data_IF_103165505857
#
_entry.id   IF_103165505857
#
_cell.length_a   1.000
_cell.length_b   1.000
_cell.length_c   1.000
_cell.angle_alpha   90.00
_cell.angle_beta   90.00
_cell.angle_gamma   90.00
#
_symmetry.space_group_name_H-M   'P 1'
#
loop_
_entity.id
_entity.type
_entity.pdbx_description
1 polymer ?
#
# COMPACT_ATOMS: atom_id res chain seq x y z
N UNK A 1 -60.57 -8.91 -17.46
CA UNK A 1 -59.29 -8.25 -16.54
C UNK A 1 -57.98 -8.56 -17.37
N UNK A 2 -57.75 -7.45 -18.12
CA UNK A 2 -56.35 -7.05 -18.88
C UNK A 2 -55.03 -6.19 -18.20
N UNK A 3 -54.46 -7.02 -17.24
CA UNK A 3 -53.34 -7.16 -16.09
C UNK A 3 -52.25 -6.34 -17.25
N UNK A 4 -52.00 -5.20 -16.94
CA UNK A 4 -50.35 -4.24 -17.16
C UNK A 4 -49.82 -5.33 -17.20
N UNK A 5 -48.89 -5.41 -18.70
CA UNK A 5 -47.85 -5.94 -19.34
C UNK A 5 -46.90 -4.75 -19.67
N UNK A 6 -47.34 -3.47 -19.38
CA UNK A 6 -46.22 -2.30 -20.00
C UNK A 6 -45.23 -1.65 -18.99
N UNK A 7 -45.30 -2.37 -17.85
CA UNK A 7 -44.19 -2.02 -16.66
C UNK A 7 -42.97 -2.59 -16.32
N UNK A 8 -43.36 -4.31 -16.67
CA UNK A 8 -42.18 -5.14 -16.83
C UNK A 8 -41.27 -4.14 -17.64
N UNK A 9 -41.81 -4.45 -19.10
CA UNK A 9 -41.18 -4.54 -20.45
C UNK A 9 -39.75 -2.62 -20.40
N UNK A 10 -40.97 -2.25 -19.33
CA UNK A 10 -40.08 -0.44 -18.91
C UNK A 10 -38.62 -0.64 -18.25
N UNK A 11 -39.11 -1.39 -17.32
CA UNK A 11 -38.11 -1.73 -16.14
C UNK A 11 -36.91 -2.33 -16.57
N UNK A 12 -37.29 -3.57 -17.71
CA UNK A 12 -36.60 -4.35 -17.97
C UNK A 12 -35.40 -3.09 -19.51
N UNK A 13 -36.01 -2.42 -20.17
CA UNK A 13 -35.61 -1.69 -20.76
C UNK A 13 -34.04 -0.57 -20.17
N UNK A 14 -34.48 -0.22 -19.09
CA UNK A 14 -33.92 0.54 -18.31
C UNK A 14 -32.71 -0.37 -17.56
N UNK A 15 -33.06 -1.04 -17.14
CA UNK A 15 -32.11 -2.02 -16.55
C UNK A 15 -31.19 -2.65 -17.29
N UNK A 16 -31.38 -2.91 -18.95
CA UNK A 16 -30.21 -3.23 -19.92
C UNK A 16 -29.63 -1.88 -20.22
N UNK A 17 -30.33 -0.83 -20.19
CA UNK A 17 -29.14 0.73 -20.44
C UNK A 17 -28.23 0.96 -19.51
N UNK A 18 -28.63 0.63 -18.07
CA UNK A 18 -28.13 0.76 -16.88
C UNK A 18 -26.63 -0.50 -17.24
N UNK A 19 -27.15 -1.37 -17.55
CA UNK A 19 -26.11 -2.45 -17.75
C UNK A 19 -25.20 -1.87 -19.16
N UNK A 20 -25.83 -1.50 -20.03
CA UNK A 20 -24.84 -1.38 -21.26
C UNK A 20 -23.75 0.11 -20.71
N UNK A 21 -24.71 0.85 -20.20
CA UNK A 21 -23.57 2.26 -19.41
C UNK A 21 -22.54 2.04 -18.53
N UNK A 22 -22.68 1.05 -17.68
CA UNK A 22 -21.68 0.64 -16.61
C UNK A 22 -20.93 -0.27 -17.40
N UNK A 23 -21.46 -0.97 -18.07
CA UNK A 23 -20.19 -2.18 -19.45
C UNK A 23 -19.47 -0.87 -19.75
N UNK A 24 -20.13 0.19 -20.78
CA UNK A 24 -19.51 1.28 -21.03
C UNK A 24 -18.44 1.66 -20.59
N UNK A 25 -18.87 1.98 -19.22
CA UNK A 25 -18.01 3.26 -18.27
C UNK A 25 -17.04 2.68 -17.42
N UNK A 26 -16.89 0.85 -17.14
CA UNK A 26 -16.29 0.34 -16.28
C UNK A 26 -15.43 -0.21 -16.42
N UNK A 27 -15.81 -0.97 -17.79
CA UNK A 27 -14.76 -1.99 -18.27
C UNK A 27 -14.17 -1.21 -19.48
N UNK A 28 -12.79 -1.97 -19.58
CA UNK A 28 -12.03 -1.79 -20.50
C UNK A 28 -12.64 -2.07 -21.90
N UNK A 29 -13.24 -2.98 -22.23
CA UNK A 29 -14.30 -2.70 -23.63
C UNK A 29 -14.95 -1.34 -23.86
N UNK A 30 -15.16 -0.94 -22.79
CA UNK A 30 -16.27 -0.17 -23.17
C UNK A 30 -15.51 1.18 -22.97
N UNK A 31 -14.60 1.13 -22.67
CA UNK A 31 -13.42 2.57 -22.87
C UNK A 31 -12.77 2.78 -24.33
N UNK A 32 -12.88 1.16 -24.86
CA UNK A 32 -12.29 1.53 -26.18
C UNK A 32 -13.34 1.89 -26.96
N UNK A 33 -14.53 1.46 -27.14
CA UNK A 33 -15.94 1.71 -27.60
C UNK A 33 -16.02 3.27 -27.70
N UNK A 34 -16.00 3.45 -26.24
CA UNK A 34 -16.12 5.37 -26.08
C UNK A 34 -15.22 5.74 -26.59
N UNK A 35 -13.89 5.46 -27.31
CA UNK A 35 -12.83 6.42 -27.47
C UNK A 35 -12.86 6.13 -29.11
N UNK A 36 -12.77 5.14 -29.70
CA UNK A 36 -13.22 4.92 -31.10
C UNK A 36 -14.41 5.89 -31.94
N UNK A 37 -15.67 5.80 -30.80
CA UNK A 37 -16.96 6.95 -31.12
C UNK A 37 -16.20 8.53 -31.07
N UNK A 38 -15.97 8.61 -29.91
CA UNK A 38 -15.33 10.26 -30.08
C UNK A 38 -14.30 10.73 -30.91
N UNK A 39 -13.39 9.26 -31.58
CA UNK A 39 -12.46 9.64 -32.83
C UNK A 39 -13.50 10.09 -34.14
N UNK A 40 -14.30 8.84 -34.00
CA UNK A 40 -15.34 9.21 -35.59
C UNK A 40 -16.32 10.62 -35.24
N UNK A 41 -16.39 10.70 -33.79
CA UNK A 41 -17.71 11.67 -34.27
C UNK A 41 -16.84 13.39 -33.83
N UNK A 42 -15.89 13.46 -34.15
CA UNK A 42 -14.72 14.48 -33.72
C UNK A 42 -14.93 15.68 -32.56
N UNK A 43 -15.11 14.84 -31.52
CA UNK A 43 -15.95 15.39 -30.04
C UNK A 43 -14.38 15.29 -29.64
N UNK A 44 -14.61 16.29 -28.48
CA UNK A 44 -13.54 16.30 -27.46
C UNK A 44 -13.90 15.30 -26.10
N UNK A 45 -12.79 14.59 -25.50
CA UNK A 45 -12.45 13.75 -24.97
C UNK A 45 -13.15 14.34 -23.50
N UNK A 46 -14.41 14.11 -23.08
CA UNK A 46 -14.97 14.06 -22.37
C UNK A 46 -14.39 13.23 -20.76
N UNK A 47 -13.62 13.38 -19.51
CA UNK A 47 -13.36 12.49 -18.71
C UNK A 47 -12.72 11.57 -19.10
N UNK A 48 -11.50 11.78 -18.28
CA UNK A 48 -10.18 10.51 -18.22
C UNK A 48 -11.10 9.07 -17.56
N UNK A 49 -11.05 8.22 -18.39
CA UNK A 49 -11.68 6.86 -17.95
C UNK A 49 -10.71 6.20 -17.07
N UNK A 50 -10.91 5.27 -16.20
CA UNK A 50 -9.66 3.94 -15.82
C UNK A 50 -8.65 3.67 -16.66
N UNK A 51 -9.11 3.31 -17.91
CA UNK A 51 -8.26 3.32 -18.82
C UNK A 51 -6.83 3.89 -18.84
N UNK A 52 -6.78 5.29 -18.77
CA UNK A 52 -5.39 5.93 -18.47
C UNK A 52 -4.59 5.22 -17.58
N UNK A 53 -4.69 4.72 -16.24
CA UNK A 53 -4.28 4.27 -15.19
C UNK A 53 -3.70 2.92 -15.74
N UNK A 54 -4.12 1.91 -16.83
CA UNK A 54 -3.85 0.87 -17.17
C UNK A 54 -3.05 0.85 -18.31
N UNK A 55 -3.13 1.96 -19.50
CA UNK A 55 -2.56 1.75 -20.86
C UNK A 55 -1.23 2.59 -20.78
N UNK A 56 -0.90 3.28 -19.23
CA UNK A 56 0.28 3.88 -18.76
C UNK A 56 1.04 2.38 -18.23
N UNK A 57 0.38 1.57 -17.45
CA UNK A 57 0.73 0.50 -17.47
C UNK A 57 1.51 -0.79 -18.43
N UNK A 58 0.32 -0.81 -19.11
CA UNK A 58 0.86 -1.42 -20.58
C UNK A 58 2.23 -0.76 -21.32
N UNK A 59 1.62 0.41 -21.72
CA UNK A 59 2.66 0.98 -22.58
C UNK A 59 3.93 1.09 -21.45
N UNK A 60 4.02 0.79 -20.47
CA UNK A 60 5.41 0.93 -19.90
C UNK A 60 5.89 -0.57 -19.62
N UNK A 61 4.52 -1.45 -20.12
CA UNK A 61 5.44 -2.70 -20.18
C UNK A 61 5.98 -3.02 -21.14
N UNK A 62 5.29 -2.35 -22.37
CA UNK A 62 5.49 -2.84 -23.76
C UNK A 62 7.23 -1.79 -23.98
N UNK A 63 7.43 -0.78 -23.03
CA UNK A 63 8.42 0.21 -23.54
C UNK A 63 9.87 -0.84 -22.38
N UNK A 64 9.47 -1.22 -21.50
CA UNK A 64 10.60 -2.23 -20.97
C UNK A 64 10.53 -3.79 -21.49
N UNK A 65 9.34 -3.74 -22.47
CA UNK A 65 10.35 -5.06 -23.62
C UNK A 65 10.66 -4.78 -25.06
N UNK A 66 10.76 -3.61 -24.83
CA UNK A 66 11.38 -2.75 -25.83
C UNK A 66 12.77 -2.19 -25.46
N UNK A 67 13.07 -2.15 -24.25
CA UNK A 67 14.20 -1.59 -23.26
C UNK A 67 15.43 -2.67 -24.14
N UNK A 68 16.72 -2.62 -24.77
CA UNK A 68 17.61 -3.16 -25.20
C UNK A 68 17.91 -3.75 -23.84
N UNK A 69 18.38 -5.51 -23.68
CA UNK A 69 18.76 -6.33 -22.41
C UNK A 69 20.21 -5.47 -22.39
N UNK A 70 20.56 -4.80 -21.24
CA UNK A 70 21.90 -4.33 -20.85
C UNK A 70 22.26 -5.96 -21.42
N UNK A 71 23.10 -6.54 -21.29
CA UNK A 71 24.13 -7.27 -21.37
C UNK A 71 24.30 -7.60 -20.04
N UNK A 72 23.73 -9.31 -19.82
CA UNK A 72 23.66 -9.87 -18.81
C UNK A 72 25.61 -10.33 -18.65
N UNK A 73 26.35 -9.16 -18.12
CA UNK A 73 27.47 -9.24 -17.98
C UNK A 73 27.54 -10.33 -16.21
N UNK A 74 27.58 -11.55 -16.59
CA UNK A 74 27.83 -12.65 -15.68
C UNK A 74 29.79 -12.23 -15.19
N UNK A 75 29.87 -11.25 -14.98
CA UNK A 75 31.08 -11.22 -14.50
C UNK A 75 31.63 -11.34 -12.93
N UNK A 76 32.03 -12.79 -13.12
CA UNK A 76 32.28 -13.64 -12.33
C UNK A 76 33.96 -13.06 -11.51
N UNK A 77 34.31 -11.78 -11.92
CA UNK A 77 35.36 -11.13 -11.60
C UNK A 77 35.30 -9.88 -10.89
N UNK A 78 35.24 -10.09 -9.20
CA UNK A 78 34.96 -9.11 -8.52
C UNK A 78 35.76 -9.61 -7.38
N UNK A 79 37.25 -9.22 -6.85
CA UNK A 79 37.96 -10.12 -5.43
C UNK A 79 37.35 -9.76 -4.60
N UNK A 80 37.91 -10.41 -2.93
CA UNK A 80 36.73 -10.09 -1.96
C UNK A 80 36.95 -8.60 -2.01
N UNK A 81 35.66 -7.82 -1.13
CA UNK A 81 35.38 -6.74 -0.77
C UNK A 81 36.74 -6.12 0.00
N UNK A 82 37.95 -5.92 -0.38
CA UNK A 82 38.92 -4.42 0.52
C UNK A 82 37.96 -3.51 1.22
N UNK A 83 37.49 -3.74 2.25
CA UNK A 83 37.31 -2.82 3.52
C UNK A 83 36.64 -3.52 4.20
N UNK A 84 37.35 -4.20 5.37
CA UNK A 84 36.59 -4.54 6.58
C UNK A 84 35.91 -3.63 7.42
N UNK A 85 34.92 -2.87 6.92
CA UNK A 85 33.74 -1.85 7.79
C UNK A 85 33.66 -2.60 9.47
N UNK A 86 33.85 -1.70 10.40
CA UNK A 86 33.56 -2.69 11.26
C UNK A 86 32.61 -3.51 11.80
N UNK A 87 33.03 -4.42 12.57
CA UNK A 87 31.79 -5.78 12.82
C UNK A 87 30.56 -4.62 13.68
N UNK A 88 30.02 -3.90 13.32
CA UNK A 88 28.44 -3.65 14.38
C UNK A 88 27.84 -4.75 14.79
N UNK A 89 27.94 -4.59 16.22
CA UNK A 89 27.28 -5.84 17.01
C UNK A 89 25.47 -5.35 16.31
N UNK A 90 25.14 -5.50 15.46
CA UNK A 90 23.22 -5.37 15.41
C UNK A 90 22.54 -6.61 16.56
N UNK A 91 21.81 -5.90 17.05
CA UNK A 91 20.91 -6.24 17.52
C UNK A 91 19.72 -5.93 17.55
N UNK A 92 18.68 -6.99 17.80
CA UNK A 92 16.73 -6.82 17.27
C UNK A 92 16.62 -5.66 17.73
N UNK A 93 17.29 -5.25 19.13
CA UNK A 93 16.91 -3.71 19.92
C UNK A 93 17.31 -2.50 19.46
N UNK A 94 18.41 -2.91 18.05
CA UNK A 94 18.68 -1.79 17.32
C UNK A 94 18.01 -1.72 16.11
N UNK A 95 16.65 -2.17 15.60
CA UNK A 95 16.27 -1.93 14.47
C UNK A 95 15.08 -1.57 14.46
N UNK A 96 14.15 -0.63 13.67
CA UNK A 96 13.40 -0.24 14.04
C UNK A 96 12.29 -0.85 14.47
N UNK A 97 11.18 -0.88 15.17
CA UNK A 97 10.14 -1.77 15.80
C UNK A 97 9.14 -2.50 14.56
N UNK A 98 8.83 -1.24 14.02
CA UNK A 98 7.49 -1.37 12.94
C UNK A 98 8.19 -1.93 11.50
N UNK A 99 9.48 -1.35 11.08
CA UNK A 99 9.87 -1.78 10.01
C UNK A 99 10.54 -3.31 10.53
N UNK A 100 10.74 -3.95 11.31
CA UNK A 100 11.27 -5.41 11.62
C UNK A 100 9.85 -5.71 11.44
N UNK A 101 8.80 -5.78 11.89
CA UNK A 101 7.49 -6.21 12.25
C UNK A 101 7.16 -6.39 10.63
N UNK A 102 7.24 -5.41 9.60
CA UNK A 102 6.55 -4.85 8.34
C UNK A 102 7.12 -6.25 7.90
N UNK A 103 8.59 -6.18 7.63
CA UNK A 103 9.39 -6.79 7.02
C UNK A 103 9.47 -8.82 7.44
N UNK A 104 8.82 -9.22 8.42
CA UNK A 104 8.59 -10.62 8.88
C UNK A 104 7.16 -10.43 8.48
N UNK A 105 6.23 -9.80 8.66
CA UNK A 105 4.84 -9.81 8.12
C UNK A 105 4.91 -10.39 6.58
N UNK A 106 5.93 -9.94 5.60
CA UNK A 106 5.93 -9.95 4.12
C UNK A 106 6.81 -11.00 3.94
N UNK A 107 7.82 -11.18 4.66
CA UNK A 107 9.04 -11.77 3.93
C UNK A 107 8.73 -13.13 3.36
N UNK A 108 9.11 -13.17 1.92
CA UNK A 108 9.00 -14.28 1.16
C UNK A 108 9.12 -15.55 1.85
N UNK A 109 8.04 -16.41 1.73
CA UNK A 109 7.94 -17.57 2.37
C UNK A 109 9.30 -18.65 2.14
N UNK A 110 9.85 -18.47 0.57
CA UNK A 110 11.09 -18.83 0.20
C UNK A 110 12.10 -18.61 0.76
N UNK A 111 13.29 -19.21 1.70
CA UNK A 111 14.43 -19.44 2.33
C UNK A 111 15.42 -18.17 1.15
N UNK A 112 15.88 -18.74 0.26
CA UNK A 112 16.60 -18.41 -1.26
C UNK A 112 17.05 -17.38 -1.12
N UNK A 113 15.45 -16.44 -1.57
CA UNK A 113 15.72 -15.09 -1.40
C UNK A 113 16.40 -14.35 -1.01
N UNK A 114 16.23 -14.84 0.72
CA UNK A 114 17.00 -14.01 1.99
C UNK A 114 18.10 -14.49 2.02
N UNK A 115 18.26 -15.87 2.06
CA UNK A 115 19.40 -16.58 2.36
C UNK A 115 20.55 -15.97 1.43
N UNK A 116 21.35 -15.82 -0.04
CA UNK A 116 21.81 -15.57 -0.65
C UNK A 116 22.26 -14.39 0.31
N UNK A 117 21.46 -13.24 0.51
CA UNK A 117 21.66 -11.79 1.24
C UNK A 117 22.61 -12.44 2.83
N UNK A 118 21.77 -13.23 3.48
CA UNK A 118 22.27 -13.73 4.48
C UNK A 118 23.74 -14.00 4.77
N UNK A 119 23.84 -14.76 3.51
CA UNK A 119 25.60 -15.79 3.55
C UNK A 119 26.45 -14.08 3.04
N UNK A 120 26.17 -13.11 2.25
CA UNK A 120 26.64 -11.88 1.73
C UNK A 120 27.00 -11.21 3.61
N UNK A 121 26.36 -11.24 4.31
CA UNK A 121 26.31 -10.83 5.58
C UNK A 121 27.00 -11.49 6.52
N UNK A 122 27.15 -12.71 6.20
CA UNK A 122 28.20 -13.19 7.00
C UNK A 122 27.05 -14.23 8.83
N UNK A 123 25.64 -13.87 8.09
CA UNK A 123 24.83 -14.27 9.46
C UNK A 123 24.22 -15.85 8.75
N UNK A 124 23.42 -16.14 9.64
CA UNK A 124 23.35 -17.59 9.70
C UNK A 124 21.88 -17.66 9.00
N UNK A 125 21.84 -18.61 7.92
CA UNK A 125 21.27 -19.31 6.77
C UNK A 125 20.08 -19.41 7.51
N UNK A 126 18.39 -19.02 6.78
CA UNK A 126 17.50 -19.27 7.78
C UNK A 126 17.01 -20.61 6.93
N UNK A 127 16.84 -21.37 7.37
CA UNK A 127 15.67 -22.60 6.97
C UNK A 127 14.38 -23.02 7.34
N UNK A 128 13.28 -23.80 6.67
CA UNK A 128 12.29 -24.27 6.87
C UNK A 128 11.93 -24.28 8.87
N UNK A 129 12.68 -24.93 9.30
CA UNK A 129 12.65 -25.37 10.70
C UNK A 129 13.41 -24.79 11.51
N UNK A 130 13.70 -23.07 10.81
CA UNK A 130 14.50 -22.53 11.89
C UNK A 130 13.47 -21.74 12.98
N UNK A 131 13.96 -21.57 14.22
CA UNK A 131 13.29 -21.07 15.63
C UNK A 131 12.33 -19.55 14.89
N UNK A 132 11.47 -19.40 15.45
CA UNK A 132 10.71 -17.87 14.93
C UNK A 132 11.66 -17.26 15.97
N UNK A 133 12.08 -17.03 16.60
CA UNK A 133 12.91 -16.18 17.49
C UNK A 133 14.46 -16.20 17.30
N UNK A 134 14.98 -16.76 16.51
CA UNK A 134 16.65 -16.71 15.99
C UNK A 134 16.01 -16.00 14.31
N UNK A 135 14.86 -16.62 13.43
CA UNK A 135 14.67 -15.82 12.59
C UNK A 135 14.30 -14.68 12.18
N UNK A 136 13.57 -14.39 13.29
CA UNK A 136 12.99 -12.66 13.52
C UNK A 136 14.71 -11.88 14.05
N UNK A 137 15.42 -12.49 14.90
CA UNK A 137 16.91 -11.97 15.43
C UNK A 137 17.32 -11.84 14.25
N UNK A 138 17.58 -12.64 13.58
CA UNK A 138 19.00 -12.58 11.82
C UNK A 138 18.41 -11.51 10.99
N UNK A 139 16.78 -11.92 10.45
CA UNK A 139 16.39 -10.39 10.37
C UNK A 139 16.31 -8.84 10.74
N UNK A 140 16.08 -8.99 11.95
CA UNK A 140 16.44 -7.93 12.54
C UNK A 140 17.93 -7.26 12.02
N UNK A 141 19.16 -7.96 12.42
CA UNK A 141 20.44 -7.82 11.89
C UNK A 141 20.96 -7.45 11.25
N UNK A 142 20.46 -8.66 10.08
CA UNK A 142 20.21 -8.02 8.58
C UNK A 142 19.97 -6.63 8.47
N UNK A 143 18.78 -6.06 8.26
CA UNK A 143 18.06 -4.62 8.07
C UNK A 143 18.93 -3.89 8.97
N UNK A 144 19.69 -3.76 10.37
CA UNK A 144 20.43 -2.95 10.72
C UNK A 144 21.83 -2.93 9.85
N UNK A 145 22.34 -4.01 10.11
CA UNK A 145 23.36 -3.56 9.00
C UNK A 145 23.02 -3.11 7.51
N UNK A 146 22.39 -3.99 7.05
CA UNK A 146 21.75 -3.37 4.96
C UNK A 146 21.57 -1.91 5.30
N UNK A 147 20.68 -1.06 6.28
CA UNK A 147 20.65 0.16 6.78
C UNK A 147 21.76 1.09 6.80
N UNK A 148 22.48 0.31 7.40
CA UNK A 148 24.07 1.32 7.70
C UNK A 148 24.91 1.11 6.67
N UNK A 149 24.94 0.10 5.77
CA UNK A 149 25.98 -0.16 4.81
C UNK A 149 25.67 0.44 3.38
N UNK A 150 24.01 0.68 3.26
CA UNK A 150 23.72 1.39 2.36
C UNK A 150 22.73 2.78 2.63
N UNK A 151 22.52 3.68 3.91
CA UNK A 151 22.34 4.47 3.89
C UNK A 151 20.69 5.24 4.51
N UNK A 152 19.67 3.54 3.91
CA UNK A 152 18.88 4.30 4.27
C UNK A 152 18.14 2.69 4.52
N UNK A 153 16.69 3.03 4.70
CA UNK A 153 15.73 1.74 4.91
C UNK A 153 15.17 1.37 3.44
N UNK A 154 14.86 2.06 2.65
CA UNK A 154 14.54 1.84 1.08
C UNK A 154 15.51 0.90 0.75
N UNK A 155 16.76 0.83 0.40
CA UNK A 155 17.70 0.21 -0.11
C UNK A 155 18.07 -0.88 0.85
N UNK A 156 17.34 -0.67 2.21
CA UNK A 156 18.31 -2.29 3.69
C UNK A 156 16.75 -3.23 3.14
N UNK A 157 15.65 -2.74 2.54
CA UNK A 157 14.23 -3.64 2.20
C UNK A 157 14.42 -3.94 1.44
N UNK A 158 15.30 -3.96 0.31
CA UNK A 158 15.29 -4.09 -1.20
C UNK A 158 16.30 -5.54 -0.76
N UNK A 159 17.86 -4.49 -0.43
CA UNK A 159 18.77 -5.75 -0.46
C UNK A 159 18.59 -6.81 0.11
N UNK A 160 17.67 -6.61 1.37
CA UNK A 160 17.32 -8.36 2.23
C UNK A 160 16.65 -9.07 1.23
N UNK A 161 16.22 -9.15 -0.38
CA UNK A 161 15.72 -10.09 -0.95
C UNK A 161 16.17 -9.90 -2.46
N UNK A 162 17.21 -9.21 -2.27
CA UNK A 162 17.84 -8.79 -3.94
C UNK A 162 19.44 -8.77 -3.31
N UNK A 163 19.84 -8.96 -1.94
CA UNK A 163 21.60 -9.29 -2.03
C UNK A 163 21.83 -7.64 -2.22
N UNK A 164 22.83 -7.32 -1.10
CA UNK A 164 23.15 -6.04 -0.76
C UNK A 164 24.32 -5.80 -2.10
N UNK A 165 24.87 -6.17 -2.64
CA UNK A 165 25.95 -6.00 -4.35
C UNK A 165 25.19 -5.35 -5.03
N UNK A 166 24.05 -6.03 -5.16
CA UNK A 166 23.05 -5.64 -6.32
C UNK A 166 22.24 -4.67 -6.47
N UNK A 167 22.15 -4.19 -5.03
CA UNK A 167 21.37 -2.74 -4.98
C UNK A 167 22.36 -1.75 -4.70
N UNK A 168 23.39 -2.34 -4.29
CA UNK A 168 24.71 -1.01 -4.25
C UNK A 168 25.19 -0.79 -5.91
N UNK A 169 25.11 -1.56 -6.38
CA UNK A 169 25.24 -1.23 -7.86
C UNK A 169 23.99 -0.37 -8.33
N UNK A 170 22.94 -0.71 -8.48
CA UNK A 170 21.82 0.49 -8.69
C UNK A 170 21.74 1.62 -8.13
N UNK A 171 22.65 1.75 -6.57
CA UNK A 171 22.41 3.03 -6.31
C UNK A 171 23.75 3.76 -6.67
N UNK A 172 24.69 2.79 -7.53
CA UNK A 172 26.11 4.06 -7.43
C UNK A 172 25.84 4.08 -9.45
N UNK A 173 25.05 3.81 -10.16
CA UNK A 173 24.44 3.85 -11.58
C UNK A 173 23.56 5.68 -11.11
N UNK A 174 22.52 5.37 -10.01
CA UNK A 174 21.72 6.32 -9.45
C UNK A 174 22.28 7.77 -9.00
N UNK A 175 23.45 7.65 -8.59
CA UNK A 175 24.19 8.57 -8.17
C UNK A 175 25.16 8.80 -9.43
N UNK A 176 25.22 8.03 -10.39
CA UNK A 176 26.16 8.51 -11.84
C UNK A 176 25.38 9.56 -12.71
N UNK A 177 24.03 9.52 -12.42
CA UNK A 177 22.86 10.41 -13.24
C UNK A 177 22.48 11.82 -12.11
N UNK A 178 22.81 11.80 -11.27
CA UNK A 178 22.52 12.73 -10.55
C UNK A 178 21.23 12.84 -9.65
N UNK A 179 20.86 11.41 -9.22
CA UNK A 179 20.08 11.17 -8.43
C UNK A 179 20.25 11.43 -7.18
N UNK A 180 19.01 10.99 -6.17
CA UNK A 180 19.15 10.88 -4.88
C UNK A 180 19.02 9.05 -5.25
N UNK A 181 19.94 8.18 -4.34
CA UNK A 181 20.57 6.86 -4.73
C UNK A 181 19.27 6.05 -3.21
N UNK A 182 18.41 6.88 -2.46
CA UNK A 182 18.23 6.18 -1.77
C UNK A 182 16.72 6.04 -1.51
N UNK A 183 16.13 6.57 -2.68
CA UNK A 183 14.68 6.51 -3.29
C UNK A 183 14.71 5.09 -3.83
N UNK A 184 13.40 4.03 -3.28
CA UNK A 184 13.25 2.55 -4.29
C UNK A 184 12.92 3.56 -5.73
N UNK A 185 12.34 4.19 -6.01
CA UNK A 185 11.77 4.70 -7.38
C UNK A 185 12.20 5.32 -8.11
N UNK A 186 13.80 5.13 -7.82
CA UNK A 186 15.02 5.94 -8.60
C UNK A 186 15.84 4.78 -8.84
N UNK A 187 16.22 4.09 -7.74
CA UNK A 187 17.86 2.91 -7.81
C UNK A 187 17.02 2.14 -8.24
N UNK A 188 15.67 1.76 -8.28
CA UNK A 188 14.84 -0.14 -8.88
C UNK A 188 15.17 0.10 -10.10
N UNK A 189 15.02 1.46 -10.95
CA UNK A 189 15.10 1.72 -12.25
C UNK A 189 16.69 0.87 -13.05
N UNK A 190 17.17 0.96 -12.66
CA UNK A 190 18.63 0.39 -12.81
C UNK A 190 18.80 -1.18 -12.71
N UNK A 191 18.05 -1.87 -11.69
CA UNK A 191 17.86 -3.10 -11.49
C UNK A 191 17.17 -4.29 -12.72
N UNK A 192 17.74 -5.36 -12.88
CA UNK A 192 17.24 -6.08 -13.74
C UNK A 192 15.54 -6.28 -13.92
N UNK A 193 14.70 -5.90 -15.34
CA UNK A 193 13.38 -6.00 -14.64
C UNK A 193 12.47 -7.09 -14.25
N UNK A 194 13.19 -8.29 -13.92
CA UNK A 194 12.49 -9.63 -13.80
C UNK A 194 12.64 -9.17 -12.15
N UNK A 195 13.80 -8.57 -12.02
CA UNK A 195 14.64 -8.96 -10.22
C UNK A 195 13.80 -8.00 -9.56
N UNK A 196 13.70 -6.23 -10.40
CA UNK A 196 12.53 -5.41 -9.63
C UNK A 196 11.04 -5.94 -9.54
N UNK A 197 10.70 -6.30 -10.34
CA UNK A 197 9.06 -6.78 -10.22
C UNK A 197 8.60 -7.69 -9.50
N UNK A 198 9.92 -9.38 -9.26
CA UNK A 198 10.07 -9.93 -8.42
C UNK A 198 10.01 -9.73 -6.80
N UNK A 199 10.58 -8.48 -6.57
CA UNK A 199 11.26 -7.61 -5.18
C UNK A 199 10.07 -6.29 -5.00
N UNK A 200 9.51 -6.00 -6.31
CA UNK A 200 8.86 -4.68 -5.35
C UNK A 200 7.43 -5.07 -4.87
N UNK A 201 6.53 -5.96 -4.84
CA UNK A 201 5.33 -6.18 -3.88
C UNK A 201 6.36 -6.25 -2.31
N UNK A 202 7.17 -7.19 -2.19
CA UNK A 202 7.64 -7.01 -0.78
C UNK A 202 8.24 -5.78 -0.44
N UNK A 203 9.09 -5.06 -1.32
CA UNK A 203 9.77 -3.77 -0.99
C UNK A 203 8.49 -2.74 -0.39
N UNK A 204 7.24 -2.27 -1.46
CA UNK A 204 6.37 -1.71 -1.20
C UNK A 204 5.74 -1.80 -0.23
N UNK A 205 4.90 -3.32 0.26
CA UNK A 205 4.45 -3.74 1.02
C UNK A 205 4.96 -3.64 2.73
N UNK A 206 6.42 -3.92 2.52
CA UNK A 206 7.20 -3.87 3.91
C UNK A 206 7.54 -2.76 4.22
N UNK A 207 7.32 -1.29 3.26
CA UNK A 207 7.77 -0.07 3.33
C UNK A 207 6.15 0.55 3.97
N UNK A 208 5.33 0.31 3.35
CA UNK A 208 4.03 0.78 3.58
C UNK A 208 3.64 0.08 4.59
N UNK A 209 3.57 -0.85 5.57
CA UNK A 209 3.26 -1.31 6.60
C UNK A 209 4.36 -1.31 7.68
N UNK A 210 5.94 -0.92 7.37
CA UNK A 210 6.09 -0.41 8.72
C UNK A 210 5.64 1.56 9.16
N UNK A 211 5.43 2.01 7.73
CA UNK A 211 4.79 3.30 8.29
C UNK A 211 3.18 3.32 8.68
N UNK A 212 2.33 2.39 8.33
CA UNK A 212 1.08 1.83 8.73
C UNK A 212 1.14 1.31 10.28
N UNK A 213 1.91 0.10 11.04
CA UNK A 213 2.65 0.26 12.21
C UNK A 213 2.85 1.26 13.31
N UNK A 214 3.31 2.30 12.82
CA UNK A 214 3.42 3.38 13.45
C UNK A 214 2.57 4.45 14.02
N UNK A 215 1.27 4.05 13.38
CA UNK A 215 0.03 5.03 13.53
C UNK A 215 -0.44 4.97 15.14
N UNK A 216 -0.48 6.15 15.48
CA UNK A 216 -1.11 6.19 16.46
C UNK A 216 -2.50 6.38 16.92
N UNK A 217 -3.89 6.22 18.13
CA UNK A 217 -5.08 6.46 18.54
C UNK A 217 -4.79 7.95 17.63
N UNK A 218 -6.14 8.16 17.15
CA UNK A 218 -6.47 9.83 16.65
C UNK A 218 -7.43 10.22 17.74
N UNK A 219 -7.51 9.82 18.92
CA UNK A 219 -8.16 10.35 20.07
C UNK A 219 -7.28 9.91 21.09
N UNK A 220 -7.04 10.80 21.92
CA UNK A 220 -7.10 10.97 23.05
C UNK A 220 -7.79 9.91 24.26
N UNK A 221 -6.72 9.02 25.00
CA UNK A 221 -7.28 8.45 26.28
C UNK A 221 -7.19 7.27 25.22
N UNK A 222 -8.56 6.45 26.71
CA UNK A 222 -9.30 5.13 26.22
C UNK A 222 -10.05 5.46 24.56
N UNK A 223 -9.70 4.59 24.15
CA UNK A 223 -10.78 4.47 22.92
C UNK A 223 -12.13 3.40 23.17
N UNK A 224 -13.19 3.89 22.63
CA UNK A 224 -14.18 2.82 22.75
C UNK A 224 -14.53 2.55 21.08
N UNK A 225 -14.85 1.33 20.49
CA UNK A 225 -15.33 1.20 19.19
C UNK A 225 -16.64 1.03 19.64
N UNK A 226 -17.67 1.64 19.12
CA UNK A 226 -19.00 2.07 18.57
C UNK A 226 -19.09 0.88 17.40
N UNK A 227 -18.47 0.77 16.39
CA UNK A 227 -18.13 -0.07 14.71
C UNK A 227 -17.28 -0.04 14.43
N UNK A 228 -17.29 -1.83 13.76
CA UNK A 228 -15.83 -2.13 13.79
C UNK A 228 -15.96 -1.88 12.11
N UNK A 229 -14.84 -2.07 11.61
CA UNK A 229 -14.21 -2.14 10.17
C UNK A 229 -15.15 -3.58 9.63
N UNK A 230 -15.10 -3.96 8.07
CA UNK A 230 -15.45 -4.96 8.01
C UNK A 230 -16.85 -5.00 6.99
N UNK A 231 -17.61 -6.59 6.87
CA UNK A 231 -19.52 -6.76 6.06
C UNK A 231 -20.15 -6.61 6.91
N UNK A 232 -20.97 -6.04 7.16
CA UNK A 232 -22.20 -5.59 8.29
C UNK A 232 -23.51 -5.98 7.66
N UNK A 233 -24.18 -6.61 8.47
CA UNK A 233 -25.60 -7.00 8.16
C UNK A 233 -26.57 -6.42 8.43
N UNK A 234 -27.15 -5.43 7.74
CA UNK A 234 -28.20 -4.46 8.14
C UNK A 234 -29.32 -5.37 8.71
N UNK A 235 -29.54 -4.71 10.37
CA UNK A 235 -30.59 -5.62 11.20
C UNK A 235 -32.25 -5.42 10.16
N UNK A 236 -32.18 -4.77 9.69
CA UNK A 236 -33.63 -4.83 9.67
C UNK A 236 -33.97 -5.17 8.18
N UNK A 237 -32.91 -5.23 6.91
CA UNK A 237 -33.19 -5.50 5.56
C UNK A 237 -32.34 -6.40 5.26
N UNK A 238 -31.44 -6.55 5.92
CA UNK A 238 -30.09 -8.10 5.68
C UNK A 238 -29.77 -8.01 4.76
N UNK A 239 -29.28 -6.45 4.31
CA UNK A 239 -28.47 -5.85 3.40
C UNK A 239 -27.32 -6.33 3.84
N UNK A 240 -25.79 -6.47 3.26
CA UNK A 240 -24.18 -6.87 3.51
C UNK A 240 -24.29 -5.25 3.42
N UNK A 241 -23.76 -4.48 4.23
CA UNK A 241 -22.94 -3.41 3.68
C UNK A 241 -21.53 -3.27 4.22
N UNK A 242 -20.37 -2.86 3.75
CA UNK A 242 -18.92 -2.73 3.97
C UNK A 242 -18.39 -1.89 4.63
N UNK A 243 -18.05 -1.34 6.05
CA UNK A 243 -17.71 -0.39 6.68
C UNK A 243 -16.35 -0.41 6.28
N UNK A 244 -15.95 0.39 5.64
CA UNK A 244 -14.40 0.70 5.30
C UNK A 244 -13.74 1.68 6.57
N UNK A 245 -13.81 2.00 7.77
CA UNK A 245 -13.23 2.35 8.73
C UNK A 245 -13.55 2.01 10.35
N UNK A 246 -13.24 2.25 11.10
CA UNK A 246 -13.42 2.38 12.53
C UNK A 246 -14.53 3.69 12.73
N UNK A 247 -15.83 3.51 13.35
CA UNK A 247 -16.17 3.99 14.59
C UNK A 247 -15.93 4.14 15.77
N UNK A 248 -15.05 5.40 16.33
CA UNK A 248 -14.45 5.68 17.54
C UNK A 248 -15.61 6.63 18.64
N UNK A 249 -16.11 6.00 19.82
CA UNK A 249 -17.14 7.17 19.92
C UNK A 249 -16.03 8.40 20.50
N UNK A 250 -16.98 9.56 20.74
CA UNK A 250 -16.51 10.95 20.37
C UNK A 250 -17.60 11.53 20.54
N UNK A 251 -17.16 12.87 21.53
CA UNK A 251 -18.20 14.10 21.72
C UNK A 251 -18.34 14.51 20.44
N UNK A 252 -19.26 15.73 20.06
CA UNK A 252 -18.88 16.45 19.07
C UNK A 252 -17.66 17.75 19.87
N UNK A 253 -16.89 18.15 19.35
CA UNK A 253 -15.74 18.98 19.62
C UNK A 253 -14.75 18.38 19.99
N UNK A 254 -14.53 16.88 20.21
CA UNK A 254 -13.28 16.35 20.68
C UNK A 254 -12.21 16.64 19.69
N UNK A 255 -11.12 16.65 20.36
CA UNK A 255 -9.49 16.34 19.87
C UNK A 255 -9.56 15.41 18.67
N UNK A 256 -9.43 15.54 17.74
CA UNK A 256 -9.16 14.78 16.83
C UNK A 256 -7.64 14.91 15.96
N UNK A 257 -7.03 14.32 16.31
CA UNK A 257 -5.51 14.23 16.13
C UNK A 257 -4.46 13.09 14.67
N UNK A 258 -3.95 13.52 13.90
CA UNK A 258 -3.15 12.75 13.15
C UNK A 258 -2.77 11.77 13.67
N UNK A 259 -2.75 10.80 13.40
CA UNK A 259 -2.17 8.97 13.91
C UNK A 259 -0.77 8.92 13.55
N UNK A 260 -0.31 10.05 11.92
CA UNK A 260 1.03 9.74 11.57
C UNK A 260 1.12 11.22 11.02
N UNK A 261 2.37 11.20 10.99
CA UNK A 261 3.10 12.31 10.61
C UNK A 261 3.01 12.41 9.11
N UNK A 262 2.65 13.10 8.22
CA UNK A 262 2.21 13.00 6.97
C UNK A 262 2.11 14.72 6.23
N UNK A 263 1.31 14.77 5.32
CA UNK A 263 0.76 15.98 4.63
C UNK A 263 -0.72 15.62 4.31
N UNK A 264 -1.55 16.78 4.60
CA UNK A 264 -2.48 16.96 4.19
C UNK A 264 -3.13 17.01 2.91
N UNK A 265 -3.85 15.91 2.29
CA UNK A 265 -3.64 15.66 1.34
C UNK A 265 -5.40 16.04 0.47
N UNK A 266 -6.19 16.04 1.39
CA UNK A 266 -7.87 16.33 0.96
C UNK A 266 -8.27 17.00 2.65
N UNK A 267 -8.94 18.25 2.23
CA UNK A 267 -9.66 18.93 3.18
C UNK A 267 -11.20 19.03 2.35
N UNK A 268 -12.46 18.13 2.81
CA UNK A 268 -13.63 18.44 1.78
C UNK A 268 -14.60 18.07 2.76
N UNK A 269 -15.43 18.33 2.22
CA UNK A 269 -17.17 18.26 2.73
C UNK A 269 -18.29 17.55 1.74
N UNK A 270 -18.83 16.41 2.00
CA UNK A 270 -19.80 15.97 1.43
C UNK A 270 -20.76 14.75 2.59
N UNK A 271 -21.87 14.70 1.77
CA UNK A 271 -23.07 14.29 2.26
C UNK A 271 -23.10 13.12 3.22
N UNK A 272 -21.46 12.18 2.93
CA UNK A 272 -21.07 10.71 3.50
C UNK A 272 -20.36 11.35 4.39
N UNK A 273 -19.41 11.99 4.55
CA UNK A 273 -18.07 11.77 4.78
C UNK A 273 -18.67 12.90 5.99
N UNK A 274 -19.34 13.71 5.60
CA UNK A 274 -19.42 15.39 6.36
C UNK A 274 -18.20 15.99 6.39
N UNK A 275 -17.77 16.70 7.21
CA UNK A 275 -16.43 17.25 6.91
C UNK A 275 -15.32 16.12 6.79
N UNK A 276 -13.94 16.26 6.58
CA UNK A 276 -13.35 15.06 6.79
C UNK A 276 -11.98 15.79 5.96
N UNK A 277 -10.53 15.24 6.95
CA UNK A 277 -9.36 15.26 6.30
C UNK A 277 -9.31 14.28 6.23
N UNK A 278 -8.30 13.96 5.24
CA UNK A 278 -7.13 12.97 4.66
C UNK A 278 -5.91 13.23 4.51
N UNK A 279 -4.93 12.44 5.14
CA UNK A 279 -3.56 12.55 5.40
C UNK A 279 -2.79 11.26 4.87
N UNK A 280 -1.64 12.03 3.77
CA UNK A 280 -0.48 10.96 3.06
C UNK A 280 0.39 10.92 3.94
N UNK A 281 0.62 9.85 4.65
CA UNK A 281 2.30 9.03 5.06
C UNK A 281 3.18 8.86 4.49
N UNK A 282 3.13 9.18 2.93
CA UNK A 282 3.92 8.06 2.03
C UNK A 282 3.56 6.74 1.88
N UNK A 283 4.48 6.21 1.12
CA UNK A 283 4.20 4.18 0.75
C UNK A 283 3.28 4.15 0.25
N UNK A 284 2.23 4.91 0.29
CA UNK A 284 0.65 4.90 -0.39
C UNK A 284 0.15 4.54 0.77
N UNK A 285 0.48 5.09 2.00
CA UNK A 285 -0.42 4.75 3.34
C UNK A 285 -1.56 6.38 3.63
N UNK A 286 -2.37 6.46 4.02
CA UNK A 286 -3.50 7.55 4.46
C UNK A 286 -3.99 7.10 5.47
N UNK A 287 -4.65 8.20 5.97
CA UNK A 287 -6.02 8.26 7.22
C UNK A 287 -6.90 9.05 6.59
N UNK A 288 -8.56 8.87 7.02
CA UNK A 288 -9.04 9.73 7.05
C UNK A 288 -9.78 10.04 8.19
N UNK A 289 -10.26 11.44 8.49
CA UNK A 289 -11.11 11.61 9.90
C UNK A 289 -12.08 11.96 9.33
N UNK A 290 -13.70 11.35 9.48
CA UNK A 290 -14.92 11.80 8.93
C UNK A 290 -15.96 12.57 9.82
N UNK A 291 -17.05 12.69 9.45
CA UNK A 291 -17.97 13.64 10.57
C UNK A 291 -17.82 15.12 11.26
N UNK A 292 -16.22 15.21 10.87
CA UNK A 292 -16.02 16.87 11.73
C UNK A 292 -16.89 17.40 11.76
N UNK A 293 -16.91 18.32 13.28
CA UNK A 293 -17.42 19.64 13.40
C UNK A 293 -16.73 20.61 13.21
N UNK A 294 -15.41 20.72 12.97
CA UNK A 294 -14.53 21.53 12.65
C UNK A 294 -13.08 21.20 12.08
N UNK A 295 -12.36 21.43 10.66
CA UNK A 295 -11.34 21.40 10.64
C UNK A 295 -10.12 22.54 10.68
N UNK A 296 -8.96 22.19 11.41
CA UNK A 296 -8.56 23.05 11.69
C UNK A 296 -6.95 23.08 11.09
N UNK A 297 -7.10 22.19 10.17
CA UNK A 297 -5.88 22.35 8.85
C UNK A 297 -6.23 22.18 7.43
N UNK A 298 -5.02 22.52 6.68
CA UNK A 298 -5.40 23.21 5.37
C UNK A 298 -5.01 21.97 4.16
N UNK A 299 -5.27 21.77 3.37
CA UNK A 299 -4.73 20.98 2.18
C UNK A 299 -3.47 21.49 1.40
N UNK A 300 -2.70 20.24 1.70
CA UNK A 300 -1.19 20.49 1.17
C UNK A 300 0.05 20.54 2.97
N UNK A 301 -1.05 21.04 3.88
CA UNK A 301 0.10 21.41 5.15
C UNK A 301 0.19 20.27 5.56
N UNK A 302 1.71 20.28 6.39
CA UNK A 302 2.45 19.42 6.73
C UNK A 302 1.89 19.10 7.90
N UNK A 303 2.10 17.82 8.99
CA UNK A 303 1.59 17.50 9.89
C UNK A 303 2.15 16.66 10.60
N UNK A 304 2.56 16.99 12.26
CA UNK A 304 3.30 15.79 13.22
C UNK A 304 2.15 14.85 13.45
N UNK A 305 2.84 13.67 13.59
CA UNK A 305 2.27 12.64 14.30
C UNK A 305 1.34 13.41 15.96
N UNK A 306 0.23 13.03 15.97
CA UNK A 306 -0.38 13.67 17.31
C UNK A 306 -0.67 15.22 17.06
N UNK A 307 -0.54 15.80 16.15
CA UNK A 307 -1.13 17.40 15.84
C UNK A 307 -2.51 17.19 15.97
N UNK A 308 -3.18 17.73 16.61
CA UNK A 308 -4.44 17.77 16.27
C UNK A 308 -5.05 18.87 14.76
N UNK A 309 -6.00 18.33 14.27
CA UNK A 309 -6.61 18.45 12.76
C UNK A 309 -7.57 18.67 12.70
N UNK A 310 -8.50 18.07 13.25
CA UNK A 310 -9.84 18.42 13.42
C UNK A 310 -10.30 18.45 14.81
N UNK A 311 -11.65 18.95 14.86
CA UNK A 311 -13.03 18.46 16.31
C UNK A 311 -13.79 17.37 15.47
N UNK A 312 -14.01 15.93 16.55
CA UNK A 312 -15.17 15.01 16.18
C UNK A 312 -16.43 15.81 16.07
N UNK A 313 -17.64 15.30 15.47
CA UNK A 313 -18.95 16.29 15.30
C UNK A 313 -19.95 14.80 14.94
N UNK A 314 -20.85 15.47 14.40
CA UNK A 314 -21.95 14.33 13.68
C UNK A 314 -22.27 15.12 12.50
N UNK A 315 -21.34 15.53 11.46
CA UNK A 315 -21.82 15.68 10.55
C UNK A 315 -21.44 14.59 9.63
N UNK A 316 -22.48 15.17 7.86
CA UNK A 316 -22.81 13.96 6.78
C UNK A 316 -23.95 13.10 7.64
N UNK A 317 -23.91 12.14 6.76
CA UNK A 317 -24.75 11.01 7.00
C UNK A 317 -24.24 10.10 8.51
N UNK A 318 -24.16 10.67 9.45
CA UNK A 318 -24.31 10.09 10.97
C UNK A 318 -25.37 9.64 11.64
N UNK A 319 -25.41 8.56 12.83
CA UNK A 319 -26.58 8.50 13.71
C UNK A 319 -26.43 9.41 14.75
N UNK A 320 -25.03 10.00 15.09
CA UNK A 320 -24.89 10.38 16.18
C UNK A 320 -23.11 10.43 16.47
N UNK A 321 -22.71 12.02 17.82
CA UNK A 321 -21.38 11.90 17.61
C UNK A 321 -20.50 10.99 17.12
N UNK A 322 -19.85 11.29 16.69
CA UNK A 322 -18.35 9.88 16.58
C UNK A 322 -17.67 10.32 15.61
N UNK A 323 -16.20 9.44 15.79
CA UNK A 323 -15.08 9.74 15.18
C UNK A 323 -15.09 8.49 13.85
N UNK A 324 -15.31 8.73 12.58
CA UNK A 324 -15.07 7.50 11.51
C UNK A 324 -13.86 8.06 11.08
N UNK A 325 -13.02 6.50 11.26
CA UNK A 325 -11.76 7.01 11.06
C UNK A 325 -11.15 5.30 10.26
N UNK A 326 -10.77 6.36 8.31
CA UNK A 326 -10.01 4.74 7.78
C UNK A 326 -8.32 5.14 8.11
N UNK A 327 -8.66 3.87 7.47
CA UNK A 327 -6.89 3.50 6.77
C UNK A 327 -7.10 2.82 5.83
N UNK A 328 -6.01 3.65 4.64
CA UNK A 328 -5.73 2.84 3.46
C UNK A 328 -4.16 2.59 3.28
N UNK A 329 -4.09 1.64 2.55
CA UNK A 329 -2.78 0.96 2.19
C UNK A 329 -2.89 0.74 0.63
N UNK A 330 -2.05 1.39 -0.51
CA UNK A 330 -1.92 1.28 -2.01
C UNK A 330 -3.84 1.05 -2.18
N UNK A 331 -4.55 2.30 -1.79
CA UNK A 331 -5.75 2.62 -1.93
C UNK A 331 -6.82 1.67 -1.78
N UNK A 332 -6.54 0.71 -1.17
CA UNK A 332 -7.03 -0.14 0.23
C UNK A 332 -7.49 -0.45 1.16
N UNK A 333 -8.65 -0.01 1.63
CA UNK A 333 -9.45 -0.13 3.25
C UNK A 333 -8.70 -1.32 4.28
N UNK A 334 -7.90 -1.12 5.49
CA UNK A 334 -7.91 -1.98 5.83
C UNK A 334 -8.04 -2.06 7.37
N UNK A 335 -8.62 -2.60 8.02
CA UNK A 335 -8.78 -2.35 9.34
C UNK A 335 -8.07 -1.69 10.15
N UNK A 336 -8.40 -0.19 10.95
CA UNK A 336 -7.54 0.32 11.72
C UNK A 336 -7.11 -0.13 13.15
N UNK A 337 -8.38 -0.89 14.05
CA UNK A 337 -7.79 -1.17 14.99
C UNK A 337 -6.83 -1.76 15.35
N UNK A 338 -6.03 -3.20 14.63
CA UNK A 338 -4.88 -3.36 15.16
C UNK A 338 -3.48 -2.34 14.96
N UNK A 339 -3.75 -1.42 14.17
CA UNK A 339 -2.51 -0.62 13.91
C UNK A 339 -2.50 0.71 15.21
N UNK A 340 -3.78 0.70 16.04
CA UNK A 340 -4.01 1.94 16.71
C UNK A 340 -3.87 1.46 18.24
N UNK A 341 -3.54 0.14 18.30
CA UNK A 341 -3.28 -0.45 19.76
C UNK A 341 -4.33 -1.44 19.68
N UNK A 342 -5.56 -1.49 19.27
CA UNK A 342 -6.88 -1.84 19.42
C UNK A 342 -6.93 -3.31 18.75
N UNK A 343 -6.66 -4.64 20.24
CA UNK A 343 -6.14 -5.99 19.84
C UNK A 343 -8.08 -6.62 19.07
N UNK A 344 -7.93 -6.51 18.02
CA UNK A 344 -8.64 -7.38 17.15
C UNK A 344 -7.77 -8.40 16.20
N UNK A 345 -7.77 -9.71 16.81
CA UNK A 345 -7.27 -10.74 16.21
C UNK A 345 -6.70 -10.86 14.38
N UNK A 346 -5.61 -10.73 14.22
CA UNK A 346 -4.75 -11.06 12.99
C UNK A 346 -5.14 -10.18 12.10
N UNK A 347 -4.27 -9.58 12.08
CA UNK A 347 -4.38 -9.21 10.21
C UNK A 347 -4.02 -10.24 9.45
N UNK A 348 -5.43 -10.44 8.72
CA UNK A 348 -5.63 -11.49 7.23
C UNK A 348 -4.01 -11.21 6.70
N UNK A 349 -3.58 -12.10 6.53
CA UNK A 349 -2.63 -12.09 5.73
C UNK A 349 -3.36 -11.82 4.30
N UNK A 350 -3.01 -10.74 3.44
CA UNK A 350 -3.81 -11.21 2.25
C UNK A 350 -2.36 -11.60 1.41
N UNK A 351 -1.89 -13.08 1.33
CA UNK A 351 -1.47 -13.77 0.91
C UNK A 351 -1.95 -14.20 -0.83
N UNK A 352 -2.13 -12.93 -1.06
CA UNK A 352 -2.66 -13.08 -2.91
C UNK A 352 -2.29 -12.78 -3.30
N UNK A 353 -0.49 -12.83 -3.54
CA UNK A 353 0.67 -12.82 -4.87
C UNK A 353 -0.31 -13.19 -6.27
N UNK A 354 -0.77 -12.18 -7.31
CA UNK A 354 -1.23 -12.68 -8.22
C UNK A 354 -0.45 -13.50 -9.11
N UNK A 355 0.72 -13.92 -8.84
CA UNK A 355 1.63 -15.25 -9.35
C UNK A 355 1.59 -16.73 -8.98
N UNK A 356 0.79 -16.95 -8.06
CA UNK A 356 0.04 -18.12 -8.02
C UNK A 356 -0.35 -18.90 -9.12
N UNK A 357 -1.03 -18.33 -9.92
CA UNK A 357 -1.93 -18.83 -11.04
C UNK A 357 -0.83 -18.97 -11.78
N UNK A 358 -0.16 -18.22 -12.57
CA UNK A 358 1.04 -18.15 -13.42
C UNK A 358 2.31 -19.27 -13.76
N UNK A 359 2.36 -20.00 -12.17
CA UNK A 359 3.41 -20.73 -11.67
C UNK A 359 3.07 -22.40 -12.12
N UNK A 360 2.02 -22.78 -12.37
CA UNK A 360 1.25 -24.27 -12.72
C UNK A 360 1.74 -24.54 -14.52
N UNK A 361 1.93 -23.46 -14.77
CA UNK A 361 1.83 -24.29 -16.69
C UNK A 361 3.21 -24.29 -17.53
N UNK A 362 3.90 -24.32 -16.78
CA UNK A 362 5.59 -24.49 -17.00
C UNK A 362 6.45 -25.98 -16.69
N UNK A 363 5.56 -26.79 -16.41
CA UNK A 363 6.45 -28.16 -15.95
C UNK A 363 5.50 -29.17 -16.43
N UNK A 364 4.80 -28.95 -17.71
CA UNK A 364 4.26 -30.05 -18.61
C UNK A 364 4.90 -30.21 -20.38
N UNK A 365 6.06 -30.23 -19.88
CA UNK A 365 6.83 -31.36 -21.63
C UNK A 365 8.45 -31.29 -21.68
#
# INVERSE_FOLDING_TARGET
MKRASGSLALLDFAAAGIAVYVMLTSTPVGALVMDAGALALDRPRARRPLASFFRAREEAVALVAAATPIPDTSDTSIGPPDVALPVVTATRASARPALLRAALDFAPSEPDAITSTLRELGLQELGPSTDPAVRDQTIAEALVLLSRRLGGEEPAVAALVLGETRVRRAMDRTRAVGRDPLRWSRFSRHLPATRRLAAEPFVLDTLAYSVAYELRPPLAGKLEITSRFGERTHPITGSKQHHRGLDLAAKAGTSVLASGRGIVSRVKEDDVNGRFVQIDHGFGVSTSYCHNDDVLVAEGQEVASGQQVSRSGNTGRSTGPHLHFQVEVGGKPIDPAPLIGLRSHAIARSSTSLLRVLARWWTAT
#
